data_IF_615211965393
#
_entry.id   IF_615211965393
#
_cell.length_a   1.000
_cell.length_b   1.000
_cell.length_c   1.000
_cell.angle_alpha   90.00
_cell.angle_beta   90.00
_cell.angle_gamma   90.00
#
_symmetry.space_group_name_H-M   'P 1'
#
loop_
_entity.id
_entity.type
_entity.pdbx_description
1 polymer ?
#
# COMPACT_ATOMS: atom_id res chain seq x y z
N UNK A 1 19.51 1.24 -3.10
CA UNK A 1 18.73 1.38 -4.27
C UNK A 1 19.75 1.15 -5.31
N UNK A 2 20.04 0.83 -6.78
CA UNK A 2 20.38 0.84 -7.43
C UNK A 2 20.09 1.09 -8.88
N UNK A 3 18.80 1.62 -9.06
CA UNK A 3 18.25 2.22 -10.43
C UNK A 3 17.53 3.45 -9.79
N UNK A 4 18.14 4.40 -10.68
CA UNK A 4 17.95 5.64 -10.97
C UNK A 4 16.31 5.60 -11.34
N UNK A 5 15.56 6.28 -10.10
CA UNK A 5 13.57 6.59 -10.07
C UNK A 5 13.27 5.08 -9.91
N UNK A 6 13.96 4.71 -9.28
CA UNK A 6 12.73 3.18 -8.25
C UNK A 6 12.99 3.04 -7.05
N UNK A 7 12.10 3.77 -6.32
CA UNK A 7 11.98 3.80 -4.91
C UNK A 7 11.75 2.60 -4.16
N UNK A 8 11.19 2.71 -2.78
CA UNK A 8 11.02 0.98 -2.45
C UNK A 8 9.76 0.97 -2.60
N UNK A 9 8.64 2.13 -2.83
CA UNK A 9 7.61 1.78 -3.02
C UNK A 9 7.44 1.71 -4.49
N UNK A 10 8.11 1.89 -5.56
CA UNK A 10 8.18 1.23 -6.91
C UNK A 10 8.69 0.00 -7.01
N UNK A 11 9.95 -0.38 -6.27
CA UNK A 11 10.36 -1.84 -6.17
C UNK A 11 9.33 -2.66 -5.71
N UNK A 12 8.29 -2.03 -4.68
CA UNK A 12 7.62 -3.68 -4.01
C UNK A 12 6.38 -3.40 -5.21
N UNK A 13 5.84 -2.42 -6.02
CA UNK A 13 4.54 -2.54 -6.77
C UNK A 13 5.23 -3.21 -7.77
N UNK A 14 6.40 -3.34 -8.12
CA UNK A 14 7.02 -4.25 -9.16
C UNK A 14 6.94 -5.75 -9.24
N UNK A 15 7.09 -6.17 -7.11
CA UNK A 15 7.02 -6.91 -6.79
C UNK A 15 5.81 -7.86 -6.71
N UNK A 16 4.54 -6.82 -6.32
CA UNK A 16 3.62 -7.59 -5.34
C UNK A 16 2.67 -7.53 -7.30
N UNK A 17 3.25 -6.85 -8.37
CA UNK A 17 2.06 -6.76 -9.48
C UNK A 17 2.30 -7.41 -10.35
N UNK A 18 3.67 -7.71 -10.79
CA UNK A 18 4.91 -8.11 -11.66
C UNK A 18 5.62 -9.44 -11.19
N UNK A 19 5.57 -9.74 -10.22
CA UNK A 19 6.32 -10.98 -9.55
C UNK A 19 5.17 -11.93 -8.63
N UNK A 20 4.19 -11.54 -8.33
CA UNK A 20 3.38 -12.35 -7.25
C UNK A 20 3.92 -12.50 -6.28
N UNK A 21 4.83 -11.56 -5.61
CA UNK A 21 5.05 -11.31 -3.90
C UNK A 21 4.18 -11.13 -3.42
N UNK A 22 3.00 -11.86 -2.75
CA UNK A 22 2.13 -11.26 -2.20
C UNK A 22 2.47 -10.79 -0.42
N UNK A 23 3.96 -10.66 0.02
CA UNK A 23 4.21 -9.98 1.14
C UNK A 23 4.43 -9.10 0.77
N UNK A 24 4.51 -8.34 -0.34
CA UNK A 24 4.91 -7.40 -0.71
C UNK A 24 3.71 -5.94 -0.09
N UNK A 25 4.20 -4.90 0.18
CA UNK A 25 3.03 -3.43 0.92
C UNK A 25 3.78 -2.56 0.17
N UNK A 26 3.02 -2.08 -0.99
CA UNK A 26 3.65 -0.69 -1.67
C UNK A 26 3.22 0.81 -0.69
N UNK A 27 3.45 1.15 0.22
CA UNK A 27 3.92 2.51 1.20
C UNK A 27 3.07 3.59 0.07
N UNK A 28 2.02 4.08 -0.41
CA UNK A 28 2.59 5.43 -1.01
C UNK A 28 1.28 6.40 -0.15
N UNK A 29 1.04 7.20 -0.64
CA UNK A 29 0.34 8.61 -0.21
C UNK A 29 -0.77 8.43 0.80
N UNK A 30 -1.58 7.26 -0.41
CA UNK A 30 -2.85 6.85 0.20
C UNK A 30 -2.70 5.93 1.16
N UNK A 31 -2.20 4.45 0.95
CA UNK A 31 -1.67 3.63 2.36
C UNK A 31 -1.49 4.49 3.32
N UNK A 32 -0.34 5.53 3.37
CA UNK A 32 0.29 6.80 4.56
C UNK A 32 -1.02 6.68 5.56
N UNK A 33 -2.07 7.50 4.20
CA UNK A 33 -3.03 7.98 5.29
C UNK A 33 -4.03 6.90 5.61
N UNK A 34 -4.30 6.22 5.26
CA UNK A 34 -4.92 5.16 5.87
C UNK A 34 -4.45 4.65 7.06
N UNK A 35 -3.69 4.29 6.63
CA UNK A 35 -2.45 3.73 8.29
C UNK A 35 -2.86 4.69 9.27
N UNK A 36 -2.28 5.75 9.14
CA UNK A 36 -2.49 6.94 10.36
C UNK A 36 -4.16 7.31 11.06
N UNK A 37 -4.66 7.17 9.78
CA UNK A 37 -6.03 7.57 10.14
C UNK A 37 -6.81 6.43 10.77
N UNK A 38 -6.69 5.03 10.36
CA UNK A 38 -7.60 4.24 10.68
C UNK A 38 -7.18 3.29 11.66
N UNK A 39 -5.38 3.05 11.45
CA UNK A 39 -5.02 1.66 12.22
C UNK A 39 -4.05 2.41 13.23
N UNK A 40 -3.74 3.61 12.96
CA UNK A 40 -2.82 4.46 14.24
C UNK A 40 -1.64 3.78 13.88
N UNK A 41 -0.36 3.83 15.34
CA UNK A 41 1.12 3.90 15.08
C UNK A 41 1.10 2.02 15.00
N UNK A 42 0.41 1.23 15.51
CA UNK A 42 0.70 -0.27 15.93
C UNK A 42 0.15 -0.91 14.79
N UNK A 43 -0.03 -0.65 13.80
CA UNK A 43 -0.29 -0.73 12.24
C UNK A 43 1.19 -1.82 11.64
N UNK A 44 1.15 -3.03 11.56
CA UNK A 44 2.53 -4.18 11.21
C UNK A 44 1.69 -5.13 9.54
N UNK A 45 2.02 -4.30 8.66
CA UNK A 45 1.50 -5.14 7.52
C UNK A 45 2.42 -6.90 7.92
N UNK A 46 3.12 -7.09 8.37
CA UNK A 46 3.96 -8.45 8.40
C UNK A 46 3.17 -9.39 9.10
N UNK A 47 2.14 -9.14 10.06
CA UNK A 47 1.11 -10.41 10.19
C UNK A 47 0.32 -11.02 9.45
N UNK A 48 0.27 -10.05 8.16
CA UNK A 48 -0.66 -10.61 7.00
C UNK A 48 0.22 -11.71 6.56
N UNK A 49 1.55 -11.69 6.53
CA UNK A 49 2.37 -12.56 5.39
C UNK A 49 1.86 -12.20 4.21
N UNK A 50 1.96 -13.16 3.40
CA UNK A 50 1.74 -13.24 2.31
C UNK A 50 -0.02 -12.57 1.58
N UNK A 51 -0.72 -12.76 2.60
CA UNK A 51 -1.68 -11.79 2.23
C UNK A 51 -1.78 -10.52 2.06
N UNK A 52 -0.49 -9.99 2.75
CA UNK A 52 -0.04 -8.41 2.84
C UNK A 52 -0.66 -7.45 1.27
N UNK A 53 -0.18 -8.08 0.30
CA UNK A 53 -0.56 -7.33 -0.67
C UNK A 53 -2.13 -7.25 -1.48
N UNK A 54 -2.42 -8.11 -1.17
CA UNK A 54 -4.07 -8.19 -1.33
C UNK A 54 -4.87 -7.21 -0.52
N UNK A 55 -4.40 -7.36 0.83
CA UNK A 55 -4.93 -6.15 2.04
C UNK A 55 -4.60 -4.88 1.60
N UNK A 56 -3.44 -4.47 1.11
CA UNK A 56 -3.01 -3.50 0.78
C UNK A 56 -3.86 -3.07 -0.47
N UNK A 57 -4.33 -3.72 -1.28
CA UNK A 57 -4.84 -3.35 -2.69
C UNK A 57 -6.61 -2.98 -1.97
N UNK A 58 -7.26 -3.70 -0.97
CA UNK A 58 -8.06 -3.10 -0.56
C UNK A 58 -8.17 -1.81 0.27
N UNK A 59 -7.35 -1.44 0.98
CA UNK A 59 -7.19 -0.40 1.75
C UNK A 59 -6.68 0.88 0.57
N UNK A 60 -6.18 0.53 -0.62
CA UNK A 60 -6.09 1.38 -1.76
C UNK A 60 -7.37 2.06 -1.79
N UNK A 61 -8.09 0.54 -2.63
CA UNK A 61 -9.43 0.73 -3.30
C UNK A 61 -10.34 1.98 -2.38
N UNK A 62 -9.75 1.04 -0.61
CA UNK A 62 -10.94 1.77 0.18
C UNK A 62 -10.64 3.61 0.38
N UNK A 63 -9.27 3.91 0.13
CA UNK A 63 -9.08 5.58 -0.03
C UNK A 63 -9.76 5.81 -1.00
N UNK A 64 -9.57 5.35 -2.41
CA UNK A 64 -9.83 6.24 -3.35
C UNK A 64 -11.65 6.24 -3.68
N UNK A 65 -12.01 5.55 -2.51
CA UNK A 65 -13.51 5.49 -3.48
C UNK A 65 -14.22 6.30 -2.12
N UNK A 66 -13.46 6.84 -0.76
CA UNK A 66 -13.68 7.70 0.35
C UNK A 66 -13.58 9.18 0.12
N UNK A 67 -12.35 9.09 -0.66
CA UNK A 67 -11.51 10.22 -1.36
C UNK A 67 -12.08 11.13 -2.34
N UNK A 68 -12.73 10.64 -3.02
CA UNK A 68 -13.95 10.64 -4.34
C UNK A 68 -15.46 10.81 -4.08
N UNK A 69 -15.69 10.66 -2.72
CA UNK A 69 -17.09 11.12 -2.11
C UNK A 69 -16.77 12.15 -1.42
N UNK A 70 -15.92 12.37 -0.85
CA UNK A 70 -15.15 13.82 -0.22
C UNK A 70 -14.66 14.79 -1.21
N UNK A 71 -14.73 14.52 -2.55
CA UNK A 71 -14.73 15.41 -3.21
C UNK A 71 -12.65 16.00 -3.32
N UNK A 72 -12.11 15.41 -2.76
CA UNK A 72 -10.32 15.84 -2.70
C UNK A 72 -9.63 15.27 -3.58
N UNK A 73 -10.14 15.09 -5.04
CA UNK A 73 -9.85 14.15 -6.43
C UNK A 73 -8.15 14.66 -6.86
#
# INVERSE_FOLDING_TARGET
>A
MQIKGVGPKVADCALLFGFERGEAFPKDVWIKRVMAEIYGDDFDEKRFGKDAGIIQQWMFHYARINSAEKGEA
#
